data_IF_603449836936
#
_entry.id   IF_603449836936
#
_cell.length_a   1.000
_cell.length_b   1.000
_cell.length_c   1.000
_cell.angle_alpha   90.00
_cell.angle_beta   90.00
_cell.angle_gamma   90.00
#
_symmetry.space_group_name_H-M   'P 1'
#
loop_
_entity.id
_entity.type
_entity.pdbx_description
1 polymer ?
#
# COMPACT_ATOMS: atom_id res chain seq x y z
N UNK A 1 -11.97 -17.90 22.99
CA UNK A 1 -11.67 -16.74 23.23
C UNK A 1 -10.78 -16.69 22.21
N UNK A 2 -10.93 -16.02 20.91
CA UNK A 2 -10.14 -15.75 19.50
C UNK A 2 -8.93 -15.04 19.71
N UNK A 3 -7.59 -15.21 19.81
CA UNK A 3 -6.27 -14.94 20.15
C UNK A 3 -6.39 -14.13 19.21
N UNK A 4 -6.40 -12.67 19.55
CA UNK A 4 -5.93 -10.98 18.77
C UNK A 4 -4.18 -11.35 18.79
N UNK A 5 -3.81 -12.35 17.69
CA UNK A 5 -2.42 -12.09 17.22
C UNK A 5 -2.31 -10.54 16.82
N UNK A 6 -1.36 -9.72 17.76
CA UNK A 6 -0.73 -8.43 18.04
C UNK A 6 0.05 -8.75 17.01
N UNK A 7 -0.22 -7.81 15.81
CA UNK A 7 0.98 -7.72 14.68
C UNK A 7 2.48 -7.59 14.99
N UNK A 8 3.01 -8.88 14.81
CA UNK A 8 4.29 -8.55 15.10
C UNK A 8 4.79 -7.47 14.75
N UNK A 9 5.71 -6.92 15.53
CA UNK A 9 5.92 -4.93 15.57
C UNK A 9 6.83 -5.47 13.89
N UNK A 10 5.62 -4.66 13.14
CA UNK A 10 6.09 -3.98 11.66
C UNK A 10 6.57 -2.64 11.94
N UNK A 11 7.99 -2.34 11.26
CA UNK A 11 8.55 -1.45 11.77
C UNK A 11 8.33 -0.22 10.85
N UNK A 12 7.59 -0.24 9.90
CA UNK A 12 6.80 0.24 9.22
C UNK A 12 5.40 0.20 8.22
N UNK A 13 4.61 0.50 8.82
CA UNK A 13 3.26 1.08 8.30
C UNK A 13 3.12 1.76 7.32
N UNK A 14 2.27 0.92 6.44
CA UNK A 14 2.40 1.76 4.71
C UNK A 14 0.51 2.13 5.19
N UNK A 15 0.41 3.72 5.04
CA UNK A 15 -0.96 3.98 5.10
C UNK A 15 -1.31 4.56 3.69
N UNK A 16 -2.66 5.09 3.20
CA UNK A 16 -3.10 5.39 2.61
C UNK A 16 -2.55 6.80 1.48
N UNK A 17 -1.59 7.34 2.75
CA UNK A 17 -1.00 8.60 2.02
C UNK A 17 0.37 8.58 1.37
N UNK A 18 1.10 7.01 2.52
CA UNK A 18 1.90 6.39 1.44
C UNK A 18 1.75 6.01 -0.15
N UNK A 19 1.04 5.56 -0.20
CA UNK A 19 0.28 4.98 -1.88
C UNK A 19 0.14 6.51 -2.65
N UNK A 20 -0.26 7.34 -2.16
CA UNK A 20 -0.96 8.68 -2.92
C UNK A 20 0.95 9.30 -3.25
N UNK A 21 1.59 9.33 -2.62
CA UNK A 21 3.03 9.87 -2.73
C UNK A 21 3.56 9.11 -3.60
N UNK A 22 3.46 8.13 -3.69
CA UNK A 22 4.01 7.18 -4.26
C UNK A 22 3.53 7.17 -5.74
N UNK A 23 2.12 7.43 -5.97
CA UNK A 23 1.68 7.78 -7.26
C UNK A 23 1.89 9.07 -7.44
N UNK A 24 2.42 9.99 -6.88
CA UNK A 24 2.90 11.31 -7.55
C UNK A 24 4.27 11.37 -7.84
N UNK A 25 4.68 10.70 -7.14
CA UNK A 25 6.65 10.70 -7.49
C UNK A 25 6.43 10.15 -8.53
N UNK A 26 5.91 8.29 -9.20
CA UNK A 26 5.97 8.18 -10.61
C UNK A 26 5.47 9.05 -11.41
N UNK A 27 4.14 9.93 -11.25
CA UNK A 27 4.12 11.03 -12.23
C UNK A 27 5.15 11.82 -12.16
N UNK A 28 5.53 12.02 -11.37
CA UNK A 28 6.54 13.64 -11.50
C UNK A 28 8.17 12.97 -12.33
N UNK A 29 8.28 12.09 -11.84
CA UNK A 29 9.64 11.18 -12.83
C UNK A 29 8.67 11.01 -13.93
N UNK A 30 7.85 10.74 -14.48
CA UNK A 30 7.11 10.52 -15.95
C UNK A 30 7.59 8.66 -15.98
N UNK A 31 7.28 7.93 -15.01
CA UNK A 31 7.35 6.79 -14.86
C UNK A 31 5.73 6.39 -15.82
N UNK A 32 5.92 5.41 -16.63
CA UNK A 32 4.52 4.49 -16.96
C UNK A 32 3.96 3.86 -15.85
N UNK A 33 3.04 4.23 -15.26
CA UNK A 33 2.36 3.19 -14.16
C UNK A 33 0.96 3.06 -14.63
N UNK A 34 0.49 3.06 -16.40
CA UNK A 34 -0.69 2.83 -16.86
C UNK A 34 -1.22 1.03 -16.34
N UNK A 35 -0.23 0.57 -16.63
CA UNK A 35 -0.54 -1.10 -15.83
C UNK A 35 -0.74 -1.53 -13.93
N UNK A 36 -0.16 -0.38 -13.40
CA UNK A 36 -0.49 -0.15 -12.41
C UNK A 36 -1.73 0.77 -11.85
N UNK A 37 -2.03 1.52 -12.85
CA UNK A 37 -3.35 2.30 -11.87
C UNK A 37 -4.36 2.15 -11.24
N UNK A 38 -4.55 0.61 -11.76
CA UNK A 38 -5.87 -0.24 -10.90
C UNK A 38 -5.15 -0.73 -9.70
N UNK A 39 -4.18 -0.91 -9.61
CA UNK A 39 -3.99 -1.13 -7.99
C UNK A 39 -3.59 -0.29 -7.34
N UNK A 40 -3.29 1.29 -7.69
CA UNK A 40 -3.24 2.33 -6.89
C UNK A 40 -4.63 2.68 -6.55
N UNK A 41 -5.70 2.75 -7.50
CA UNK A 41 -7.01 2.79 -7.24
C UNK A 41 -7.77 1.78 -6.00
N UNK A 42 -7.05 0.71 -6.05
CA UNK A 42 -7.55 -0.52 -5.27
C UNK A 42 -7.13 -0.20 -3.56
N UNK A 43 -5.50 0.14 -3.84
CA UNK A 43 -5.00 0.11 -2.04
C UNK A 43 -5.51 1.43 -1.45
N UNK A 44 -5.50 2.59 -2.43
CA UNK A 44 -6.22 4.34 -2.08
C UNK A 44 -6.94 3.89 -1.51
N UNK A 45 -8.64 2.34 -1.47
CA UNK A 45 -10.05 2.63 -1.20
C UNK A 45 -9.87 1.43 -0.24
N UNK A 46 -9.06 0.74 0.01
CA UNK A 46 -8.44 -0.20 1.07
C UNK A 46 -8.45 -0.18 2.21
N UNK A 47 -9.01 -0.70 3.52
CA UNK A 47 -8.40 -0.65 4.84
C UNK A 47 -7.39 -1.19 5.36
N UNK A 48 -6.12 -0.57 5.06
CA UNK A 48 -4.72 -0.49 5.36
C UNK A 48 -4.08 -1.67 6.83
N UNK A 49 -5.76 -1.80 7.55
CA UNK A 49 -5.35 -2.21 8.99
C UNK A 49 -5.23 -4.04 8.19
N UNK A 50 -5.14 -4.58 7.33
CA UNK A 50 -5.48 -6.28 6.90
C UNK A 50 -3.74 -6.48 6.20
N UNK A 51 -3.48 -7.42 6.61
CA UNK A 51 -1.79 -8.06 6.72
C UNK A 51 -1.80 -8.12 4.78
N UNK A 52 -2.89 -8.39 4.27
CA UNK A 52 -2.76 -8.78 3.00
C UNK A 52 -2.41 -7.23 2.06
N UNK A 53 -3.52 -6.34 2.91
CA UNK A 53 -2.96 -4.97 1.95
C UNK A 53 -2.00 -4.25 2.10
N UNK A 54 -1.32 -5.00 3.28
CA UNK A 54 -0.22 -4.60 3.90
C UNK A 54 0.98 -5.02 2.97
N UNK A 55 0.53 -6.16 2.77
CA UNK A 55 1.40 -6.77 1.52
C UNK A 55 1.11 -6.08 0.37
N UNK A 56 0.40 -6.46 -0.48
CA UNK A 56 0.30 -6.23 -1.64
C UNK A 56 0.69 -4.16 -1.27
N UNK A 57 0.32 -3.64 -1.13
CA UNK A 57 1.06 -2.00 -0.78
C UNK A 57 3.24 -2.77 -0.88
N UNK A 58 3.54 -3.05 -0.16
CA UNK A 58 4.99 -3.54 -0.20
C UNK A 58 5.40 -3.90 -1.33
N UNK A 59 4.60 -4.69 -2.12
CA UNK A 59 4.95 -5.22 -3.40
C UNK A 59 4.72 -4.06 -4.41
N UNK A 60 3.68 -3.37 -4.12
CA UNK A 60 3.65 -1.94 -5.28
C UNK A 60 4.56 -0.88 -4.64
N UNK A 61 4.92 -0.25 -3.86
CA UNK A 61 5.77 0.05 -3.16
C UNK A 61 7.64 -0.06 -3.64
N UNK A 62 8.05 -1.33 -3.40
CA UNK A 62 9.20 -1.56 -4.00
C UNK A 62 9.90 -1.53 -5.55
#
# INVERSE_FOLDING_TARGET
MKKTWMQKNVWAYIDCGDISVERLQCSDEGKDISSLSGEFDRLEKTDMFSTEAQKAAGELLD
#
